data_IF_718705154592
#
_entry.id   IF_718705154592
#
_cell.length_a   1.000
_cell.length_b   1.000
_cell.length_c   1.000
_cell.angle_alpha   90.00
_cell.angle_beta   90.00
_cell.angle_gamma   90.00
#
_symmetry.space_group_name_H-M   'P 1'
#
loop_
_entity.id
_entity.type
_entity.pdbx_description
1 polymer ?
#
# COMPACT_ATOMS: atom_id res chain seq x y z
N UNK A 1 2.43 8.47 -12.43
CA UNK A 1 1.25 7.85 -11.67
C UNK A 1 1.21 8.86 -10.48
N UNK A 2 -0.02 8.95 -9.75
CA UNK A 2 -0.27 9.52 -8.67
C UNK A 2 0.47 8.56 -7.70
N UNK A 3 0.87 9.03 -6.42
CA UNK A 3 1.34 8.36 -5.70
C UNK A 3 0.39 8.94 -4.44
N UNK A 4 -0.39 8.01 -3.44
CA UNK A 4 -1.55 8.44 -2.55
C UNK A 4 -0.69 7.78 -1.62
N UNK A 5 0.00 8.68 -0.54
CA UNK A 5 0.12 8.48 0.60
C UNK A 5 -0.49 8.73 2.03
N UNK A 6 -0.72 7.17 2.57
CA UNK A 6 -1.13 7.69 4.44
C UNK A 6 -0.11 8.10 5.14
N UNK A 7 -0.99 9.37 5.82
CA UNK A 7 -0.12 9.85 7.12
C UNK A 7 -0.70 10.01 8.19
N UNK A 8 -0.33 9.33 9.60
CA UNK A 8 -1.33 9.91 10.67
C UNK A 8 0.15 9.87 11.87
N UNK A 9 1.36 9.61 11.84
CA UNK A 9 2.99 9.76 12.82
C UNK A 9 3.66 11.18 12.68
N UNK A 10 4.34 10.64 12.99
CA UNK A 10 5.67 12.05 13.10
C UNK A 10 6.12 12.44 12.10
N UNK A 11 6.41 13.57 11.29
CA UNK A 11 7.28 14.37 10.71
C UNK A 11 8.58 13.54 9.44
N UNK A 12 9.26 13.14 10.56
CA UNK A 12 10.53 11.85 10.63
C UNK A 12 10.43 11.21 9.42
N UNK A 13 9.00 10.38 9.39
CA UNK A 13 8.63 9.02 8.69
C UNK A 13 8.34 9.86 7.35
N UNK A 14 7.47 10.88 7.07
CA UNK A 14 7.59 11.29 5.98
C UNK A 14 8.57 11.66 4.76
N UNK A 15 9.60 12.62 5.62
CA UNK A 15 10.97 12.81 4.73
C UNK A 15 11.56 11.57 4.15
N UNK A 16 11.88 10.51 5.47
CA UNK A 16 12.32 9.31 5.17
C UNK A 16 11.72 8.58 3.89
N UNK A 17 10.52 8.87 4.08
CA UNK A 17 9.30 8.17 3.04
C UNK A 17 9.54 8.81 1.46
N UNK A 18 9.29 10.29 1.54
CA UNK A 18 9.69 11.13 0.36
C UNK A 18 11.15 10.81 -0.56
N UNK A 19 11.97 11.41 0.38
CA UNK A 19 13.44 11.35 -0.02
C UNK A 19 13.39 9.48 -0.95
N UNK A 20 13.46 8.28 0.33
CA UNK A 20 13.54 7.31 -1.29
C UNK A 20 12.35 7.12 -2.03
N UNK A 21 11.22 7.61 -2.10
CA UNK A 21 10.25 7.60 -3.39
C UNK A 21 11.17 8.28 -4.09
N UNK A 22 11.79 9.99 -3.74
CA UNK A 22 12.73 10.08 -5.03
C UNK A 22 13.68 9.54 -5.52
N UNK A 23 14.33 9.16 -4.78
CA UNK A 23 15.84 8.22 -5.14
C UNK A 23 15.22 6.82 -5.82
N UNK A 24 14.36 6.20 -5.36
CA UNK A 24 14.24 4.71 -6.25
C UNK A 24 12.38 4.61 -6.54
N UNK A 25 11.95 5.52 -6.52
CA UNK A 25 10.57 5.20 -7.26
C UNK A 25 10.24 6.01 -8.66
N UNK A 26 10.63 5.15 -9.63
CA UNK A 26 10.47 6.03 -10.90
C UNK A 26 8.83 5.95 -11.60
N UNK A 27 8.23 7.09 -12.01
CA UNK A 27 7.15 7.07 -12.59
C UNK A 27 6.17 7.79 -11.91
N UNK A 28 6.70 8.37 -10.45
CA UNK A 28 5.29 9.28 -10.25
C UNK A 28 5.51 10.91 -10.14
N UNK A 29 4.47 11.20 -10.56
CA UNK A 29 3.88 12.55 -11.21
C UNK A 29 3.61 13.14 -9.99
N UNK A 30 2.73 13.04 -8.61
CA UNK A 30 2.26 13.96 -7.96
C UNK A 30 1.97 13.27 -6.99
N UNK A 31 2.01 13.85 -5.65
CA UNK A 31 1.84 13.61 -4.24
C UNK A 31 0.35 14.10 -3.78
N UNK A 32 -0.50 12.70 -3.53
CA UNK A 32 -1.80 12.91 -2.44
C UNK A 32 -1.54 12.70 -1.23
N UNK A 33 -1.46 13.58 -0.28
CA UNK A 33 -1.59 13.08 1.26
C UNK A 33 -2.51 12.93 1.87
N UNK A 34 -2.81 11.48 2.14
CA UNK A 34 -4.24 11.58 3.38
C UNK A 34 -3.60 11.71 4.67
N UNK A 35 -3.96 12.47 5.16
CA UNK A 35 -3.44 13.18 6.47
C UNK A 35 -4.42 12.59 7.64
N UNK A 36 -4.97 11.82 8.59
CA UNK A 36 -5.18 11.20 9.19
C UNK A 36 -4.60 11.37 11.04
N UNK A 37 -3.45 12.56 11.13
CA UNK A 37 -3.36 13.31 11.91
C UNK A 37 -3.90 14.29 12.74
N UNK A 38 -5.15 14.75 12.26
CA UNK A 38 -5.32 15.72 13.35
C UNK A 38 -5.06 16.97 13.65
N UNK A 39 -3.45 16.65 12.88
CA UNK A 39 -2.67 18.39 13.34
C UNK A 39 -2.46 19.23 11.96
N UNK A 40 -3.15 20.36 12.08
CA UNK A 40 -3.13 21.54 11.31
C UNK A 40 -1.54 21.63 10.65
N UNK A 41 -0.80 21.57 11.77
CA UNK A 41 1.01 22.27 11.05
C UNK A 41 1.12 20.50 10.32
N UNK A 42 0.92 19.70 10.63
CA UNK A 42 1.27 18.72 9.78
C UNK A 42 0.87 18.90 8.54
N UNK A 43 -0.53 18.93 8.05
CA UNK A 43 -0.79 19.21 6.74
C UNK A 43 -0.46 20.70 6.19
N UNK A 44 0.02 21.71 6.80
CA UNK A 44 0.55 22.52 6.46
C UNK A 44 1.81 22.25 5.59
N UNK A 45 2.45 21.77 6.42
CA UNK A 45 4.12 20.79 5.65
C UNK A 45 3.54 19.91 4.48
N UNK A 46 2.91 18.98 5.01
CA UNK A 46 2.22 18.01 3.51
C UNK A 46 1.78 18.91 2.02
N UNK A 47 1.67 19.65 2.24
CA UNK A 47 0.94 20.77 1.34
C UNK A 47 2.04 21.40 0.56
N UNK A 48 3.41 21.47 1.56
CA UNK A 48 4.34 21.98 0.27
C UNK A 48 5.10 21.38 -0.36
N UNK A 49 4.34 19.63 -0.54
CA UNK A 49 5.03 18.74 -1.43
C UNK A 49 3.84 17.78 -2.50
N UNK A 50 2.68 17.85 -2.19
CA UNK A 50 1.09 18.06 -3.24
C UNK A 50 -0.35 18.22 -2.18
N UNK A 51 -1.20 17.40 -2.80
CA UNK A 51 -2.59 17.86 -2.35
C UNK A 51 -2.60 17.04 -1.15
N UNK A 52 -3.24 17.52 -0.12
CA UNK A 52 -3.57 17.08 1.29
C UNK A 52 -4.84 16.86 1.18
N UNK A 53 -5.48 15.63 1.80
CA UNK A 53 -6.99 15.30 1.75
C UNK A 53 -6.75 15.01 3.73
N UNK A 54 -7.47 15.99 4.56
CA UNK A 54 -7.27 16.03 5.67
C UNK A 54 -8.37 14.72 6.02
N UNK A 55 -8.55 14.00 7.04
CA UNK A 55 -9.18 12.60 7.89
C UNK A 55 -9.54 13.19 9.31
N UNK A 56 -8.48 14.09 9.82
CA UNK A 56 -8.81 14.61 11.10
C UNK A 56 -8.68 13.76 12.23
N UNK A 57 -7.89 12.57 12.02
CA UNK A 57 -7.47 11.95 13.50
C UNK A 57 -8.69 10.45 13.85
N UNK A 58 -9.76 10.47 12.44
CA UNK A 58 -11.05 9.52 12.40
C UNK A 58 -10.42 7.93 12.45
N UNK A 59 -8.96 7.58 12.40
CA UNK A 59 -8.43 6.48 12.07
C UNK A 59 -8.13 5.68 10.33
N UNK A 60 -7.28 4.73 10.41
CA UNK A 60 -7.23 3.70 9.35
C UNK A 60 -8.58 3.74 8.60
N UNK A 61 -9.35 3.46 9.25
CA UNK A 61 -10.58 3.01 8.15
C UNK A 61 -11.37 4.43 7.70
N UNK A 62 -11.01 5.78 7.91
CA UNK A 62 -11.49 6.83 7.36
C UNK A 62 -10.31 7.39 6.01
N UNK A 63 -9.13 7.03 6.66
CA UNK A 63 -7.92 7.29 5.58
C UNK A 63 -8.40 6.58 4.63
N UNK A 64 -8.40 5.19 4.27
CA UNK A 64 -8.27 4.89 3.04
C UNK A 64 -9.76 4.84 2.80
N UNK A 65 -10.57 5.21 3.26
CA UNK A 65 -12.00 5.81 2.41
C UNK A 65 -11.42 6.78 1.38
N UNK A 66 -10.75 8.10 2.23
CA UNK A 66 -10.33 8.88 1.21
C UNK A 66 -9.33 8.46 0.71
N UNK A 67 -8.14 7.78 0.49
CA UNK A 67 -7.44 7.45 -0.51
C UNK A 67 -8.28 6.27 -1.27
N UNK A 68 -8.93 6.05 -1.14
CA UNK A 68 -9.90 5.40 -2.54
C UNK A 68 -10.65 6.57 -3.36
N UNK A 69 -11.01 7.54 -2.57
CA UNK A 69 -11.64 8.92 -3.56
C UNK A 69 -11.09 9.52 -4.07
N UNK A 70 -9.82 9.56 -3.88
CA UNK A 70 -8.49 10.65 -4.22
C UNK A 70 -8.04 10.08 -5.21
N UNK A 71 -8.27 8.51 -5.49
CA UNK A 71 -7.59 7.22 -6.41
C UNK A 71 -8.13 8.25 -7.85
N UNK A 72 -9.91 8.66 -7.35
CA UNK A 72 -10.42 9.15 -8.80
C UNK A 72 -10.74 7.77 -9.56
N UNK A 73 -10.81 6.63 -9.17
CA UNK A 73 -10.67 5.37 -10.04
C UNK A 73 -9.55 5.33 -11.19
N UNK A 74 -8.71 5.93 -10.83
CA UNK A 74 -6.86 5.50 -11.67
C UNK A 74 -6.46 5.01 -10.83
N UNK A 75 -5.23 4.11 -11.56
CA UNK A 75 -4.57 3.03 -11.31
C UNK A 75 -3.45 4.32 -10.39
N UNK A 76 -2.82 3.96 -9.45
CA UNK A 76 -2.08 4.71 -8.53
C UNK A 76 -1.23 3.96 -7.51
N UNK A 77 -0.15 4.87 -7.55
CA UNK A 77 1.10 3.97 -5.94
C UNK A 77 -0.33 4.45 -4.49
N UNK A 78 -0.26 3.29 -3.66
CA UNK A 78 -0.44 3.46 -2.55
C UNK A 78 0.87 3.52 -1.81
N UNK A 79 1.02 3.94 -0.71
CA UNK A 79 2.51 3.95 0.11
C UNK A 79 1.63 4.65 1.83
N UNK A 80 2.15 3.74 2.83
CA UNK A 80 2.14 4.21 4.24
C UNK A 80 3.84 5.13 5.01
N UNK A 81 3.81 5.83 5.44
CA UNK A 81 4.70 7.22 6.04
C UNK A 81 5.46 6.44 6.39
N UNK A 82 5.56 5.47 6.87
CA UNK A 82 6.69 4.34 7.47
C UNK A 82 7.64 3.17 6.90
N UNK A 83 7.26 3.32 5.54
CA UNK A 83 7.85 2.61 4.39
C UNK A 83 8.70 3.37 3.80
N UNK A 84 10.53 2.67 3.37
CA UNK A 84 11.31 3.27 2.83
C UNK A 84 11.66 2.18 1.30
N UNK A 85 11.50 2.59 0.43
CA UNK A 85 12.29 1.69 -0.60
C UNK A 85 13.71 1.57 -0.33
N UNK A 86 14.12 0.48 -0.95
CA UNK A 86 15.70 0.04 -0.73
C UNK A 86 15.90 -0.87 -2.30
N UNK A 87 15.08 -0.35 -2.73
CA UNK A 87 15.74 -0.82 -4.76
C UNK A 87 14.57 0.17 -5.45
N UNK A 88 15.43 0.22 -6.44
CA UNK A 88 14.76 0.58 -7.58
C UNK A 88 13.31 0.09 -8.07
N UNK A 89 12.04 0.75 -8.28
CA UNK A 89 11.05 0.77 -8.28
C UNK A 89 10.19 1.52 -9.87
N UNK A 90 10.16 0.42 -10.70
CA UNK A 90 9.72 1.04 -11.77
C UNK A 90 8.38 0.86 -11.77
N UNK A 91 7.19 1.85 -11.75
CA UNK A 91 5.85 1.90 -11.57
C UNK A 91 5.35 1.72 -13.25
N UNK A 92 5.97 2.46 -14.31
CA UNK A 92 5.33 2.08 -15.85
C UNK A 92 5.36 0.22 -16.02
N UNK A 93 6.33 0.06 -14.96
CA UNK A 93 6.42 -1.64 -15.49
C UNK A 93 5.58 -2.50 -14.43
N UNK A 94 5.37 -2.05 -13.35
CA UNK A 94 4.34 -2.56 -12.56
C UNK A 94 2.97 -1.91 -13.14
N UNK A 95 2.52 -1.34 -13.42
CA UNK A 95 1.21 -0.58 -14.42
C UNK A 95 0.68 -1.29 -15.84
N UNK A 96 2.53 -2.02 -16.45
CA UNK A 96 1.92 -2.90 -17.44
C UNK A 96 1.27 -4.13 -16.78
N UNK A 97 1.88 -5.03 -15.56
CA UNK A 97 2.16 -6.11 -15.22
C UNK A 97 0.18 -6.12 -15.15
N UNK A 98 -0.03 -5.09 -14.51
CA UNK A 98 -1.65 -5.01 -14.34
C UNK A 98 -2.16 -5.11 -15.32
N UNK A 99 -2.09 -3.83 -16.15
CA UNK A 99 -2.55 -3.99 -17.58
C UNK A 99 -2.93 -5.46 -18.48
N UNK A 100 -2.00 -6.37 -18.43
CA UNK A 100 -1.85 -7.42 -19.02
C UNK A 100 -2.21 -8.75 -18.42
N UNK A 101 -2.56 -8.52 -17.24
CA UNK A 101 -3.18 -9.74 -15.62
C UNK A 101 -3.95 -8.70 -15.81
N UNK A 102 -5.70 -8.53 -16.18
CA UNK A 102 -6.91 -8.47 -15.48
C UNK A 102 -7.46 -8.77 -14.23
N UNK A 103 -7.04 -10.20 -13.76
CA UNK A 103 -7.29 -10.58 -13.00
C UNK A 103 -6.49 -10.31 -11.22
N UNK A 104 -5.43 -9.75 -11.95
CA UNK A 104 -4.81 -8.74 -10.97
C UNK A 104 -5.59 -7.02 -9.69
N UNK A 105 -5.36 -7.82 -8.54
CA UNK A 105 -5.96 -6.16 -8.24
C UNK A 105 -4.81 -5.40 -7.63
N UNK A 106 -4.11 -5.68 -7.42
CA UNK A 106 -2.69 -4.78 -7.08
C UNK A 106 -1.48 -5.74 -7.35
N UNK A 107 -0.22 -5.13 -7.19
CA UNK A 107 0.75 -5.60 -7.43
C UNK A 107 1.93 -4.79 -6.08
N UNK A 108 2.42 -5.54 -5.11
CA UNK A 108 2.83 -4.97 -3.92
C UNK A 108 4.46 -5.29 -4.10
N UNK A 109 5.11 -4.20 -2.97
CA UNK A 109 6.18 -4.30 -3.10
C UNK A 109 6.38 -5.25 -1.98
N UNK A 110 7.53 -6.26 -1.93
CA UNK A 110 7.55 -6.83 -0.62
C UNK A 110 8.18 -6.92 0.42
N UNK A 111 7.74 -6.71 1.31
CA UNK A 111 9.00 -5.97 2.87
C UNK A 111 9.52 -7.35 3.33
N UNK A 112 10.44 -6.67 4.01
CA UNK A 112 11.44 -7.65 5.21
C UNK A 112 10.13 -7.79 6.22
N UNK A 113 10.63 -9.32 6.93
CA UNK A 113 9.95 -9.05 8.21
C UNK A 113 9.46 -9.03 8.87
N UNK A 114 8.36 -8.36 9.36
CA UNK A 114 8.06 -7.29 10.84
C UNK A 114 7.70 -7.48 11.95
N UNK A 115 6.73 -9.01 11.79
CA UNK A 115 5.58 -9.68 12.92
C UNK A 115 6.41 -11.17 13.23
N UNK A 116 6.62 -11.17 14.61
CA UNK A 116 6.99 -11.97 15.07
C UNK A 116 6.98 -13.76 14.26
N UNK A 117 5.83 -13.78 14.10
CA UNK A 117 5.20 -14.66 13.18
C UNK A 117 6.06 -15.30 11.77
N UNK A 118 6.21 -13.75 11.10
CA UNK A 118 7.01 -13.59 9.92
C UNK A 118 8.83 -14.24 10.44
N UNK A 119 8.89 -13.06 11.48
CA UNK A 119 10.51 -13.16 11.34
C UNK A 119 10.67 -15.20 11.42
N UNK A 120 9.75 -15.71 12.26
CA UNK A 120 9.78 -16.82 12.60
C UNK A 120 10.14 -18.15 11.42
N UNK A 121 9.25 -17.45 10.29
CA UNK A 121 9.40 -17.75 9.30
C UNK A 121 10.05 -17.44 7.94
N UNK A 122 10.83 -16.61 8.28
CA UNK A 122 11.32 -16.30 6.91
C UNK A 122 10.74 -14.80 6.52
N UNK A 123 9.70 -14.50 6.15
CA UNK A 123 8.89 -13.64 5.62
C UNK A 123 7.10 -14.16 5.43
N UNK A 124 6.83 -12.48 5.14
CA UNK A 124 4.99 -12.64 4.94
C UNK A 124 4.63 -13.75 4.26
N UNK A 125 5.52 -14.22 3.30
CA UNK A 125 4.64 -15.22 2.37
C UNK A 125 4.92 -16.67 2.52
N UNK A 126 6.32 -16.60 3.56
CA UNK A 126 6.69 -18.15 4.01
C UNK A 126 5.48 -18.07 5.40
N UNK A 127 5.47 -17.24 5.89
CA UNK A 127 4.26 -17.08 7.52
C UNK A 127 2.45 -17.61 6.46
N UNK A 128 2.50 -17.15 5.90
CA UNK A 128 1.30 -17.42 4.99
C UNK A 128 1.51 -18.92 4.18
N UNK A 129 1.90 -19.85 3.81
CA UNK A 129 2.33 -20.66 3.28
C UNK A 129 2.69 -21.85 4.34
N UNK A 130 3.07 -21.49 5.62
CA UNK A 130 2.56 -22.43 6.65
C UNK A 130 1.40 -22.49 7.12
N UNK A 131 0.47 -21.37 7.58
CA UNK A 131 -0.55 -20.89 7.21
C UNK A 131 -1.45 -21.65 6.37
N UNK A 132 -1.25 -22.93 5.67
CA UNK A 132 -1.42 -23.33 3.86
C UNK A 132 -1.75 -22.34 3.53
N UNK A 133 -1.81 -21.56 2.89
CA UNK A 133 -1.60 -20.22 1.40
C UNK A 133 -0.80 -21.09 0.34
N UNK A 134 -1.64 -20.97 -0.69
CA UNK A 134 -0.70 -21.10 -2.02
C UNK A 134 -0.21 -19.74 -2.72
N UNK A 135 0.71 -19.93 -3.08
CA UNK A 135 1.77 -18.18 -3.90
C UNK A 135 2.43 -19.35 -5.41
N UNK A 136 2.09 -18.77 -6.29
CA UNK A 136 2.77 -19.04 -7.49
C UNK A 136 3.83 -18.33 -8.09
N UNK A 137 5.23 -18.55 -8.55
CA UNK A 137 5.62 -17.41 -9.77
C UNK A 137 5.04 -17.44 -10.93
N UNK A 138 4.58 -16.82 -11.62
CA UNK A 138 4.21 -16.62 -12.78
C UNK A 138 4.89 -15.17 -13.62
N UNK A 139 5.86 -15.25 -14.46
CA UNK A 139 6.91 -14.44 -14.94
C UNK A 139 7.32 -13.50 -14.23
N UNK A 140 7.96 -13.78 -13.35
CA UNK A 140 8.37 -12.80 -12.45
C UNK A 140 7.47 -11.89 -11.21
N UNK A 141 5.89 -12.27 -11.03
CA UNK A 141 5.41 -12.15 -10.09
C UNK A 141 4.72 -13.15 -8.96
N UNK A 142 4.62 -12.81 -7.75
CA UNK A 142 4.58 -13.69 -6.59
C UNK A 142 2.87 -13.79 -6.54
N UNK A 143 2.26 -14.15 -7.38
CA UNK A 143 0.73 -14.29 -7.08
C UNK A 143 0.01 -15.50 -6.10
N UNK A 144 -1.27 -15.03 -5.61
CA UNK A 144 -1.73 -15.30 -4.45
C UNK A 144 -3.00 -14.91 -4.22
N UNK A 145 -3.74 -15.77 -3.18
CA UNK A 145 -5.51 -15.20 -2.31
C UNK A 145 -5.29 -15.16 -1.78
N UNK A 146 -4.02 -14.91 -0.45
CA UNK A 146 -4.04 -15.25 0.64
C UNK A 146 -4.57 -13.65 1.48
N UNK A 147 -3.90 -12.70 0.75
CA UNK A 147 -4.46 -11.75 1.51
C UNK A 147 -4.25 -9.92 0.27
N UNK A 148 -5.05 -9.39 1.05
CA UNK A 148 -4.85 -7.95 0.19
C UNK A 148 -4.35 -7.16 1.40
N UNK A 149 -3.13 -6.62 1.02
CA UNK A 149 -2.24 -5.82 1.67
C UNK A 149 -2.15 -4.08 1.79
N UNK A 150 -1.93 -3.61 2.90
CA UNK A 150 -1.90 -2.08 2.84
C UNK A 150 -0.47 -1.68 2.33
N UNK A 151 0.60 -3.03 2.38
CA UNK A 151 2.12 -2.71 2.09
C UNK A 151 2.29 -1.67 0.72
N UNK A 152 3.24 -0.83 0.47
CA UNK A 152 3.18 -0.34 -0.53
C UNK A 152 3.14 -1.17 -2.06
N UNK A 153 2.08 -0.50 -2.91
CA UNK A 153 1.30 -1.10 -4.12
C UNK A 153 0.74 -0.04 -4.80
N UNK A 154 0.99 -1.08 -6.01
CA UNK A 154 -0.12 -0.44 -7.42
C UNK A 154 -1.23 -1.26 -7.33
N UNK A 155 -2.54 -0.24 -7.36
CA UNK A 155 -3.69 -0.63 -7.34
C UNK A 155 -4.39 -0.45 -8.81
N UNK A 156 -5.15 -1.24 -9.38
CA UNK A 156 -6.13 -0.45 -10.36
C UNK A 156 -7.09 0.34 -9.77
N UNK A 157 -7.50 1.03 -10.76
CA UNK A 157 -8.49 2.10 -10.92
C UNK A 157 -10.00 1.30 -10.23
N UNK A 158 -10.22 0.30 -10.79
CA UNK A 158 -11.40 -0.46 -10.51
C UNK A 158 -11.33 -1.18 -8.90
N UNK A 159 -10.21 -1.24 -8.41
CA UNK A 159 -9.90 -1.84 -6.85
C UNK A 159 -10.08 -0.42 -6.03
N UNK A 160 -9.33 0.53 -6.30
CA UNK A 160 -10.03 1.81 -5.65
C UNK A 160 -11.29 2.73 -5.42
N UNK A 161 -12.30 2.34 -7.23
CA UNK A 161 -13.29 2.52 -6.96
C UNK A 161 -14.31 1.36 -6.49
N UNK A 162 -14.02 0.78 -6.05
CA UNK A 162 -14.94 -0.68 -5.35
C UNK A 162 -14.95 0.16 -3.83
N UNK A 163 -14.04 1.61 -3.40
CA UNK A 163 -14.31 1.54 -1.97
C UNK A 163 -13.65 0.78 -0.62
N UNK A 164 -13.34 1.57 0.19
CA UNK A 164 -12.76 0.69 1.33
C UNK A 164 -14.21 0.25 2.46
N UNK A 165 -13.99 -0.67 3.03
CA UNK A 165 -15.00 -1.10 3.90
C UNK A 165 -14.80 -0.80 5.30
N UNK A 166 -15.98 0.13 5.53
CA UNK A 166 -16.29 0.32 7.15
C UNK A 166 -16.19 -0.38 8.57
N UNK A 167 -16.05 -1.47 8.52
CA UNK A 167 -15.77 -2.24 9.51
C UNK A 167 -14.74 -3.11 9.93
N UNK A 168 -14.46 -3.11 11.22
CA UNK A 168 -12.97 -4.05 11.84
C UNK A 168 -12.78 -5.04 10.96
N UNK A 169 -11.81 -4.81 10.90
CA UNK A 169 -10.86 -6.35 9.43
C UNK A 169 -11.04 -5.86 8.44
N UNK A 170 -11.42 -4.72 8.25
CA UNK A 170 -11.15 -3.97 6.96
C UNK A 170 -10.57 -4.51 5.71
N UNK A 171 -9.42 -4.81 5.86
CA UNK A 171 -8.75 -5.14 4.85
C UNK A 171 -9.10 -6.82 4.65
N UNK A 172 -9.00 -7.47 5.62
CA UNK A 172 -9.57 -8.63 5.23
C UNK A 172 -11.36 -8.99 4.18
N UNK A 173 -11.73 -8.11 5.00
CA UNK A 173 -12.81 -7.83 4.22
C UNK A 173 -13.12 -7.06 2.80
N UNK A 174 -12.17 -6.13 2.38
CA UNK A 174 -11.49 -5.72 1.03
C UNK A 174 -11.29 -6.69 0.44
N UNK A 175 -10.18 -7.92 0.84
CA UNK A 175 -10.17 -8.95 -0.18
C UNK A 175 -10.81 -10.05 0.04
N UNK A 176 -11.75 -10.27 0.78
CA UNK A 176 -12.65 -11.23 0.14
C UNK A 176 -14.02 -10.70 -0.85
N UNK A 177 -14.30 -9.31 -0.76
CA UNK A 177 -14.44 -8.48 -1.67
C UNK A 177 -13.95 -8.32 -2.96
N UNK A 178 -12.99 -8.69 -3.59
CA UNK A 178 -12.44 -8.54 -4.24
C UNK A 178 -12.18 -9.94 -4.92
N UNK A 179 -11.67 -11.22 -4.49
CA UNK A 179 -11.95 -12.53 -4.88
C UNK A 179 -13.61 -12.82 -5.12
N UNK A 180 -14.14 -12.20 -4.27
CA UNK A 180 -15.62 -12.64 -5.39
C UNK A 180 -16.08 -11.77 -6.49
N UNK A 181 -14.99 -10.61 -6.89
CA UNK A 181 -14.64 -10.45 -7.93
C UNK A 181 -14.29 -10.97 -8.95
N UNK A 182 -13.34 -11.98 -8.88
CA UNK A 182 -12.62 -13.10 -9.35
C UNK A 182 -10.87 -12.20 -9.46
N UNK A 183 -10.80 -11.46 -8.70
CA UNK A 183 -9.07 -11.18 -8.22
C UNK A 183 -8.41 -12.09 -7.88
N UNK A 184 -7.22 -11.75 -8.36
CA UNK A 184 -5.96 -12.37 -7.55
C UNK A 184 -5.38 -10.94 -6.64
N UNK A 185 -3.90 -11.48 -6.30
CA UNK A 185 -3.42 -10.42 -5.62
C UNK A 185 -1.72 -11.03 -5.86
N UNK A 186 -0.78 -9.97 -6.43
CA UNK A 186 0.66 -10.02 -6.59
C UNK A 186 1.94 -9.43 -5.95
N UNK A 187 2.70 -10.27 -5.11
CA UNK A 187 4.24 -9.29 -4.91
C UNK A 187 4.63 -9.35 -6.10
N UNK A 188 5.60 -7.87 -6.31
CA UNK A 188 6.86 -8.50 -7.15
C UNK A 188 8.13 -9.02 -5.94
N UNK A 189 9.26 -10.05 -6.26
CA UNK A 189 10.06 -11.02 -5.73
C UNK A 189 10.98 -9.51 -5.53
N UNK A 190 11.38 -10.67 -4.16
CA UNK A 190 12.94 -9.88 -3.22
C UNK A 190 12.16 -8.62 -2.95
N UNK A 191 13.01 -8.55 -1.42
CA UNK A 191 12.78 -7.24 -0.84
C UNK A 191 12.96 -6.08 -1.80
N UNK A 192 11.83 -4.97 -1.32
CA UNK A 192 11.71 -3.96 -2.27
C UNK A 192 11.46 -2.59 -1.17
N UNK A 193 11.28 -2.95 -0.14
CA UNK A 193 10.54 -2.09 1.59
C UNK A 193 11.22 -2.45 2.42
N UNK A 194 11.64 -1.95 3.38
CA UNK A 194 11.50 -1.75 4.76
C UNK A 194 10.41 -0.93 5.65
N UNK A 195 9.90 -1.55 6.54
CA UNK A 195 9.00 -1.47 7.39
C UNK A 195 9.58 -0.83 8.51
N UNK A 196 9.53 0.83 8.20
CA UNK A 196 10.40 1.39 9.82
C UNK A 196 9.75 1.87 11.17
N UNK A 197 8.14 2.00 11.04
CA UNK A 197 7.49 2.36 11.86
C UNK A 197 7.06 1.30 13.02
N UNK A 198 6.85 1.95 14.44
CA UNK A 198 6.17 1.31 15.63
C UNK A 198 4.70 1.09 14.89
N UNK A 199 4.24 0.02 15.24
CA UNK A 199 2.46 0.03 14.91
C UNK A 199 1.84 0.73 16.29
N UNK A 200 1.51 2.09 15.96
CA UNK A 200 1.01 2.99 16.87
C UNK A 200 -0.73 3.75 16.60
N UNK A 201 -1.16 2.62 15.37
CA UNK A 201 -2.49 3.08 15.20
C UNK A 201 -3.66 2.72 15.60
N UNK A 202 -4.88 3.46 15.54
CA UNK A 202 -5.85 2.22 15.99
C UNK A 202 -7.23 2.58 14.79
N UNK A 203 -8.03 1.54 15.09
CA UNK A 203 -8.94 0.92 14.02
C UNK A 203 -8.53 -0.02 12.93
N UNK A 204 -7.30 -0.43 12.94
CA UNK A 204 -7.30 -1.46 12.10
C UNK A 204 -8.44 -2.88 12.10
#
# INVERSE_FOLDING_TARGET
MKAIIGTYRKRQYIDRALDSLRAHVAGVTEFVFIDDSGDRENADYLRTFGTVVETGGSGYGRAMRAACAAAEGEMSLWWEEDFTAVTDIDLDHMAEILTRRPYLAQLALLRGPHFPVEHEHGGVIEALQADGHEFREVDGVIEHTATFTGNPSVWRGSVFAAGWPRRRWSENKKRRKLLRAGYRFGYLPGIRVEHDGERSGHGY
#
